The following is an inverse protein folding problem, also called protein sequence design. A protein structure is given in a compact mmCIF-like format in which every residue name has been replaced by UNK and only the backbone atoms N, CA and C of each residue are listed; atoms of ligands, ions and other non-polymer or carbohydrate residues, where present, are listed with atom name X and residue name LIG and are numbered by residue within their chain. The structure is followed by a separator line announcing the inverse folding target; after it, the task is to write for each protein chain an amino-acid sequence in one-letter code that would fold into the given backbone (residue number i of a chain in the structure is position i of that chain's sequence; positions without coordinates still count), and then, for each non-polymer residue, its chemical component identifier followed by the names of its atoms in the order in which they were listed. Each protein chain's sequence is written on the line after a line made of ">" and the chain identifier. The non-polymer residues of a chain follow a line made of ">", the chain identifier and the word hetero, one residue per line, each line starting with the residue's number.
data_IF_852623130556
#
_entry.id   IF_852623130556
#
_cell.length_a   1.000
_cell.length_b   1.000
_cell.length_c   1.000
_cell.angle_alpha   90.00
_cell.angle_beta   90.00
_cell.angle_gamma   90.00
#
_symmetry.space_group_name_H-M   'P 1'
#
loop_
_entity.id
_entity.type
_entity.pdbx_description
1 polymer ?
#
# COMPACT_ATOMS: atom_id res chain seq x y z
N UNK A 1 -2.22 37.62 -8.07
CA UNK A 1 -2.85 36.58 -7.60
C UNK A 1 -4.15 36.89 -6.91
N UNK A 2 -5.42 36.81 -7.09
CA UNK A 2 -6.41 36.98 -6.53
C UNK A 2 -6.68 36.15 -5.21
N UNK A 3 -7.46 36.55 -4.45
CA UNK A 3 -7.84 35.95 -3.11
C UNK A 3 -8.36 34.47 -3.51
N UNK A 4 -9.37 34.14 -4.55
CA UNK A 4 -9.92 33.34 -5.01
C UNK A 4 -8.21 31.72 -5.31
N UNK A 5 -7.73 32.71 -6.08
CA UNK A 5 -6.34 31.86 -6.08
C UNK A 5 -5.32 30.72 -5.30
N UNK A 6 -5.68 31.72 -4.14
CA UNK A 6 -4.64 31.75 -2.66
C UNK A 6 -5.39 30.84 -2.20
N UNK A 7 -7.14 30.70 -2.33
CA UNK A 7 -8.26 29.70 -1.76
C UNK A 7 -7.60 28.11 -2.57
N UNK A 8 -7.76 28.13 -3.63
CA UNK A 8 -7.69 27.18 -4.65
C UNK A 8 -6.08 26.11 -4.11
N UNK A 9 -5.56 27.12 -3.96
CA UNK A 9 -3.70 26.55 -3.68
C UNK A 9 -3.94 25.93 -2.21
N UNK A 10 -4.47 26.80 -1.08
CA UNK A 10 -4.73 26.21 0.36
C UNK A 10 -5.59 25.04 0.47
N UNK A 11 -6.47 24.85 -0.21
CA UNK A 11 -7.81 23.56 -0.92
C UNK A 11 -6.44 22.77 -0.90
N UNK A 12 -5.89 22.63 -2.04
CA UNK A 12 -4.85 21.80 -2.29
C UNK A 12 -3.88 21.03 -1.82
N UNK A 13 -2.97 21.59 -1.12
CA UNK A 13 -2.22 21.61 -0.18
C UNK A 13 -3.24 20.90 0.70
N UNK A 14 -4.20 21.10 1.69
CA UNK A 14 -5.15 20.34 2.06
C UNK A 14 -5.45 19.19 2.05
N UNK A 15 -6.00 18.81 0.65
CA UNK A 15 -6.14 17.61 0.54
C UNK A 15 -4.88 16.68 0.27
N UNK A 16 -3.70 17.25 -0.35
CA UNK A 16 -2.05 16.44 -0.66
C UNK A 16 -2.49 15.78 0.97
N UNK A 17 -2.06 16.40 1.88
CA UNK A 17 -1.68 16.50 3.33
C UNK A 17 -2.90 15.25 3.71
N UNK A 18 -4.13 15.62 3.40
CA UNK A 18 -5.18 14.59 3.76
C UNK A 18 -4.86 13.05 3.02
N UNK A 19 -4.66 13.56 1.93
CA UNK A 19 -4.80 12.18 1.00
C UNK A 19 -3.13 11.20 1.28
N UNK A 20 -2.02 11.91 1.98
CA UNK A 20 -0.55 11.21 2.04
C UNK A 20 -1.14 10.91 3.66
N UNK A 21 -1.55 11.32 4.73
CA UNK A 21 -1.59 10.68 6.10
C UNK A 21 -2.63 9.74 6.07
N UNK A 22 -3.59 9.28 4.87
CA UNK A 22 -4.56 8.27 5.31
C UNK A 22 -4.06 6.89 3.95
N UNK A 23 -3.04 7.48 3.07
CA UNK A 23 -2.48 6.34 2.53
C UNK A 23 -1.70 5.73 3.57
N UNK A 24 -0.59 6.69 4.49
CA UNK A 24 0.31 6.14 5.63
C UNK A 24 -0.33 5.27 6.85
N UNK A 25 -1.67 5.54 7.17
CA UNK A 25 -2.74 4.96 8.03
C UNK A 25 -3.06 3.66 7.17
N UNK A 26 -3.35 3.61 5.71
CA UNK A 26 -4.02 2.36 5.23
C UNK A 26 -2.42 1.12 5.55
N UNK A 27 -1.54 2.03 4.73
CA UNK A 27 -0.19 1.15 4.70
C UNK A 27 0.19 0.71 5.97
N UNK A 28 0.37 1.51 7.18
CA UNK A 28 0.62 1.23 8.82
C UNK A 28 0.13 -0.22 9.17
N UNK A 29 -1.43 -0.58 8.56
CA UNK A 29 -2.49 -1.47 9.12
C UNK A 29 -2.47 -2.67 8.46
N UNK A 30 -1.84 -2.56 7.01
CA UNK A 30 -1.42 -3.51 6.09
C UNK A 30 0.19 -4.54 6.57
N UNK A 31 0.78 -3.19 7.64
CA UNK A 31 1.89 -3.98 7.90
C UNK A 31 2.97 -4.03 6.35
N UNK A 32 2.88 -3.15 5.58
CA UNK A 32 3.95 -3.16 4.92
C UNK A 32 5.47 -2.60 5.09
N UNK A 33 6.51 -3.23 4.50
CA UNK A 33 7.59 -2.36 4.99
C UNK A 33 7.83 -1.04 4.55
N UNK A 34 7.49 -0.66 3.13
CA UNK A 34 7.24 0.22 2.94
C UNK A 34 6.37 1.62 2.81
N UNK A 35 5.76 1.35 3.48
CA UNK A 35 4.40 2.32 4.18
C UNK A 35 4.85 3.87 4.33
N UNK A 36 6.04 3.88 4.68
CA UNK A 36 6.30 5.38 5.04
C UNK A 36 6.67 6.30 3.36
N UNK A 37 6.90 5.41 2.47
CA UNK A 37 7.86 5.79 1.15
C UNK A 37 7.10 5.67 0.33
N UNK A 38 5.29 5.13 0.24
CA UNK A 38 4.17 5.70 -0.54
C UNK A 38 3.41 6.30 -0.13
N UNK A 39 3.52 7.05 1.52
CA UNK A 39 2.82 7.93 1.67
C UNK A 39 4.17 9.66 0.93
N UNK A 40 5.36 9.34 0.96
CA UNK A 40 6.03 10.44 0.59
C UNK A 40 5.91 10.63 -0.89
N UNK A 41 5.75 9.60 -1.70
CA UNK A 41 5.46 9.68 -3.32
C UNK A 41 4.00 10.07 -3.40
N UNK A 42 3.19 10.10 -2.46
CA UNK A 42 1.54 10.59 -2.80
C UNK A 42 1.81 11.70 -2.42
N UNK A 43 2.62 12.56 -1.26
CA UNK A 43 3.04 14.25 -1.08
C UNK A 43 3.26 14.56 -2.56
N UNK A 44 3.95 14.11 -3.54
CA UNK A 44 4.55 14.85 -4.54
C UNK A 44 3.63 14.97 -5.72
N UNK A 45 3.11 13.92 -6.12
CA UNK A 45 2.16 13.34 -7.62
C UNK A 45 0.63 12.83 -6.91
N UNK A 46 0.19 14.02 -7.71
CA UNK A 46 -1.27 13.79 -7.48
C UNK A 46 -1.17 13.85 -9.21
N UNK A 47 -2.78 13.01 -9.54
CA UNK A 47 -2.86 11.76 -9.08
C UNK A 47 -2.82 10.42 -9.26
N UNK A 48 -1.04 10.33 -10.12
CA UNK A 48 -0.91 9.34 -10.47
C UNK A 48 -0.63 8.08 -9.55
N UNK A 49 0.15 8.73 -8.27
CA UNK A 49 0.60 8.13 -7.35
C UNK A 49 -0.77 7.08 -6.06
N UNK A 50 -2.04 8.12 -6.21
CA UNK A 50 -3.06 7.56 -5.62
C UNK A 50 -3.42 6.56 -6.09
N UNK A 51 -3.32 6.11 -7.73
CA UNK A 51 -3.99 4.80 -8.37
C UNK A 51 -2.86 4.04 -8.25
N UNK A 52 -1.81 4.08 -8.58
CA UNK A 52 -0.45 3.29 -8.34
C UNK A 52 -0.53 2.39 -6.66
N UNK A 53 -0.78 3.34 -5.62
CA UNK A 53 -1.00 2.64 -4.72
C UNK A 53 -2.08 1.82 -4.26
N UNK A 54 -3.24 2.30 -4.96
CA UNK A 54 -4.60 0.96 -4.78
C UNK A 54 -4.02 -0.07 -5.47
N UNK A 55 -3.35 0.22 -6.89
CA UNK A 55 -3.23 -1.15 -7.67
C UNK A 55 -2.11 -1.96 -7.14
N UNK A 56 -1.15 -1.07 -6.75
CA UNK A 56 0.13 -2.08 -6.33
C UNK A 56 -0.36 -2.36 -4.72
N UNK A 57 -0.93 -1.80 -3.47
CA UNK A 57 -1.39 -2.46 -2.44
C UNK A 57 -2.08 -3.15 -2.39
N UNK A 58 -3.10 -3.51 -3.27
CA UNK A 58 -4.00 -4.19 -3.23
C UNK A 58 -3.23 -5.58 -4.10
N UNK A 59 -2.39 -5.51 -4.61
CA UNK A 59 -1.79 -6.49 -5.15
C UNK A 59 -0.97 -7.43 -4.07
N UNK A 60 -0.17 -6.76 -3.24
CA UNK A 60 0.62 -7.11 -2.72
C UNK A 60 0.23 -7.72 -0.80
N UNK A 61 -0.70 -8.67 -1.44
CA UNK A 61 -1.38 -9.46 0.12
C UNK A 61 0.64 -9.86 0.64
N UNK A 62 0.09 -9.77 2.07
CA UNK A 62 1.62 -10.09 2.93
C UNK A 62 1.89 -11.64 2.80
N UNK A 63 3.30 -12.11 2.28
CA UNK A 63 3.56 -13.17 2.62
C UNK A 63 3.86 -13.78 3.69
N UNK A 64 3.17 -15.02 3.83
CA UNK A 64 3.31 -15.87 4.82
C UNK A 64 4.62 -16.69 4.33
N UNK A 65 5.78 -17.05 4.96
CA UNK A 65 6.00 -17.82 4.64
C UNK A 65 6.12 -19.01 4.67
N UNK A 66 6.45 -19.80 3.77
CA UNK A 66 6.21 -21.15 4.06
C UNK A 66 6.90 -22.30 4.67
N UNK A 67 6.28 -22.70 5.94
CA UNK A 67 6.91 -23.54 7.00
C UNK A 67 7.96 -24.65 6.03
N UNK A 68 7.61 -25.43 4.88
CA UNK A 68 8.26 -26.10 4.31
C UNK A 68 9.51 -25.77 3.93
N UNK A 69 9.62 -25.02 3.38
CA UNK A 69 10.66 -24.44 2.28
C UNK A 69 11.38 -22.93 2.40
N UNK A 70 10.68 -22.42 3.68
CA UNK A 70 11.07 -20.88 3.65
C UNK A 70 11.20 -20.23 2.85
N UNK A 71 10.32 -20.13 1.76
CA UNK A 71 10.62 -19.16 0.08
C UNK A 71 8.62 -18.17 1.31
N UNK A 72 9.01 -16.91 0.33
CA UNK A 72 7.48 -16.17 0.68
C UNK A 72 6.61 -16.25 -0.24
N UNK A 73 5.29 -16.69 0.22
CA UNK A 73 4.37 -17.07 -0.43
C UNK A 73 3.16 -16.45 -0.05
N UNK A 74 2.04 -16.01 -0.75
CA UNK A 74 1.14 -15.48 -0.49
C UNK A 74 0.20 -16.05 -0.07
N UNK A 75 -0.59 -15.79 0.83
CA UNK A 75 -1.36 -16.31 2.06
C UNK A 75 -2.47 -16.86 1.15
N UNK A 76 -3.02 -16.39 0.29
CA UNK A 76 -4.55 -16.80 -0.64
C UNK A 76 -3.70 -18.01 -1.26
N UNK A 77 -2.55 -18.39 -1.81
CA UNK A 77 -2.37 -19.87 -2.35
C UNK A 77 -2.94 -20.86 -1.10
N UNK A 78 -3.23 -22.21 -2.14
CA UNK A 78 -3.77 -23.42 -0.88
C UNK A 78 -2.72 -24.25 -1.32
N UNK A 79 -1.72 -23.55 -2.55
CA UNK A 79 -0.24 -25.12 -2.37
C UNK A 79 1.01 -23.90 -2.89
N UNK A 80 1.75 -24.10 -2.46
CA UNK A 80 3.17 -23.90 -2.51
C UNK A 80 3.64 -23.78 -4.04
N UNK A 81 4.24 -23.06 -4.31
CA UNK A 81 4.77 -23.28 -6.19
C UNK A 81 5.87 -23.98 -6.27
N UNK A 82 6.81 -23.93 -5.16
CA UNK A 82 7.88 -23.83 -4.82
C UNK A 82 8.33 -25.26 -4.56
N UNK A 83 7.32 -25.76 -3.58
CA UNK A 83 7.56 -27.06 -2.73
C UNK A 83 6.23 -28.41 -3.15
N UNK A 84 5.12 -27.62 -3.69
CA UNK A 84 4.01 -28.33 -4.02
C UNK A 84 3.14 -29.02 -2.67
N UNK A 85 3.65 -28.32 -1.60
CA UNK A 85 2.68 -28.65 0.05
C UNK A 85 1.91 -28.10 -0.01
N UNK A 86 0.62 -28.31 0.64
CA UNK A 86 -0.71 -27.86 0.81
C UNK A 86 -0.61 -26.87 2.08
N UNK A 87 -0.95 -25.48 1.94
CA UNK A 87 -0.91 -24.77 3.83
C UNK A 87 -1.80 -25.31 4.36
N UNK A 88 -0.99 -25.85 5.54
CA UNK A 88 -2.04 -26.45 6.28
C UNK A 88 -2.74 -25.15 6.77
N UNK A 89 -3.63 -24.78 6.84
CA UNK A 89 -4.67 -24.21 7.72
C UNK A 89 -5.06 -24.99 8.85
N UNK A 90 -4.15 -24.78 9.90
CA UNK A 90 -5.20 -25.09 11.23
C UNK A 90 -5.89 -23.71 11.64
N UNK A 91 -7.14 -24.50 11.90
CA UNK A 91 -8.01 -23.48 12.29
C UNK A 91 -7.78 -22.08 13.13
#
# INVERSE_FOLDING_TARGET
>A
MDIMGFLIIFLVIFVLLGQSLWIYLDARDRKSEFSALWALMALFSFPVTFIIYIIMSRSTCPNSLCHNCGKSVKESWVYCPYCGKKFDKEV
#
